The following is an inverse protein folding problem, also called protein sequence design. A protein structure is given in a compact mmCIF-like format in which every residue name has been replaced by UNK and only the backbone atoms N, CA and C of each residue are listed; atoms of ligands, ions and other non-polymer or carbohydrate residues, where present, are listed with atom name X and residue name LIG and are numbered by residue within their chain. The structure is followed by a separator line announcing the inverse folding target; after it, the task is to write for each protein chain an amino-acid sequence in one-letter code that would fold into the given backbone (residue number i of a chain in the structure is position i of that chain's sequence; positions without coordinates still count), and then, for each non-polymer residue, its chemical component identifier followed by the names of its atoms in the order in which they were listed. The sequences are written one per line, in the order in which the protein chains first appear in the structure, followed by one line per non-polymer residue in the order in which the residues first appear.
data_IF_608592264389
#
_entry.id   IF_608592264389
#
_cell.length_a   1.000
_cell.length_b   1.000
_cell.length_c   1.000
_cell.angle_alpha   90.00
_cell.angle_beta   90.00
_cell.angle_gamma   90.00
#
_symmetry.space_group_name_H-M   'P 1'
#
loop_
_entity.id
_entity.type
_entity.pdbx_description
1 polymer ?
#
# COMPACT_ATOMS: atom_id res chain seq x y z
N UNK A 1 -19.27 0.50 -4.94
CA UNK A 1 -18.20 1.17 -4.99
C UNK A 1 -17.46 1.72 -5.39
N UNK A 2 -17.21 2.94 -5.29
CA UNK A 2 -16.44 3.89 -6.85
C UNK A 2 -14.56 3.37 -6.72
N UNK A 3 -14.77 2.56 -7.65
CA UNK A 3 -13.37 2.28 -8.16
C UNK A 3 -13.05 3.61 -8.84
N UNK A 4 -11.61 4.24 -8.36
CA UNK A 4 -11.17 5.37 -8.65
C UNK A 4 -9.89 4.99 -9.26
N UNK A 5 -10.09 5.12 -10.53
CA UNK A 5 -9.09 4.35 -11.73
C UNK A 5 -7.94 4.87 -11.68
N UNK A 6 -8.09 6.47 -11.42
CA UNK A 6 -6.60 7.04 -11.02
C UNK A 6 -6.04 7.20 -9.81
N UNK A 7 -6.58 6.52 -9.09
CA UNK A 7 -6.10 6.34 -7.86
C UNK A 7 -4.35 6.03 -7.30
N UNK A 8 -4.65 4.28 -7.81
CA UNK A 8 -3.23 4.17 -8.22
C UNK A 8 -2.11 4.62 -8.94
N UNK A 9 -2.54 5.38 -10.01
CA UNK A 9 -1.57 6.97 -10.61
C UNK A 9 -0.58 8.06 -9.28
N UNK A 10 -2.37 8.43 -9.26
CA UNK A 10 -1.95 10.06 -8.26
C UNK A 10 -1.11 8.62 -7.31
N UNK A 11 -1.38 8.18 -6.59
CA UNK A 11 -0.86 7.21 -5.35
C UNK A 11 0.79 6.93 -5.83
N UNK A 12 1.12 6.63 -6.52
CA UNK A 12 2.22 6.54 -7.48
C UNK A 12 3.24 7.47 -7.44
N UNK A 13 2.59 8.65 -7.98
CA UNK A 13 2.73 10.23 -8.68
C UNK A 13 3.11 10.59 -6.91
N UNK A 14 2.30 10.87 -6.14
CA UNK A 14 2.35 11.62 -5.12
C UNK A 14 1.45 10.43 -4.24
N UNK A 15 2.12 10.05 -2.85
CA UNK A 15 1.29 9.23 -2.22
C UNK A 15 1.11 10.21 -1.33
N UNK A 16 1.89 10.83 -0.89
CA UNK A 16 1.77 11.94 0.71
C UNK A 16 0.51 12.70 0.06
N UNK A 17 0.55 13.47 -0.90
CA UNK A 17 -0.66 14.25 -1.01
C UNK A 17 -2.16 13.53 -1.52
N UNK A 18 -1.86 12.49 -1.65
CA UNK A 18 -3.15 11.23 -1.57
C UNK A 18 -3.86 10.82 -0.32
N UNK A 19 -2.61 10.69 0.21
CA UNK A 19 -2.68 10.06 2.08
C UNK A 19 -3.66 11.45 2.44
N UNK A 20 -3.18 13.02 2.39
CA UNK A 20 -3.72 14.22 2.72
C UNK A 20 -4.88 14.02 2.91
N UNK A 21 -5.57 13.49 1.24
CA UNK A 21 -6.81 13.63 1.15
C UNK A 21 -7.77 12.79 1.92
N UNK A 22 -7.32 11.67 2.22
CA UNK A 22 -7.78 10.59 3.03
C UNK A 22 -7.77 11.11 4.46
N UNK A 23 -6.90 11.95 5.35
CA UNK A 23 -6.85 12.24 6.63
C UNK A 23 -5.59 11.38 7.33
N UNK A 24 -4.61 10.21 6.30
CA UNK A 24 -4.19 9.73 7.16
C UNK A 24 -2.88 10.14 7.67
N UNK A 25 -2.51 10.08 8.77
CA UNK A 25 -1.75 10.50 9.59
C UNK A 25 -0.96 9.04 10.47
N UNK A 26 0.05 9.84 11.39
CA UNK A 26 1.11 8.87 11.91
C UNK A 26 1.75 8.14 11.52
N UNK A 27 2.08 7.24 12.37
CA UNK A 27 2.86 5.89 11.81
C UNK A 27 2.83 4.91 10.94
N UNK A 28 1.43 4.74 10.60
CA UNK A 28 0.90 4.09 9.95
C UNK A 28 0.80 5.08 8.28
N UNK A 29 0.81 6.09 8.66
CA UNK A 29 1.16 6.91 7.52
C UNK A 29 2.66 6.60 6.11
N UNK A 30 3.85 6.56 7.37
CA UNK A 30 4.76 5.97 6.50
C UNK A 30 5.18 4.95 6.16
N UNK A 31 4.62 3.66 6.84
CA UNK A 31 4.67 2.71 6.07
C UNK A 31 3.56 2.79 4.75
N UNK A 32 2.49 3.46 4.62
CA UNK A 32 1.58 3.69 3.98
C UNK A 32 2.41 4.38 2.39
N UNK A 33 2.94 5.71 2.91
CA UNK A 33 3.83 6.56 2.07
C UNK A 33 4.72 5.27 1.15
N UNK A 34 5.82 4.60 1.83
CA UNK A 34 6.72 3.69 1.39
C UNK A 34 6.34 2.43 0.70
N UNK A 35 5.44 2.20 0.84
CA UNK A 35 4.70 0.91 0.83
C UNK A 35 5.12 -0.20 1.18
N UNK A 36 5.64 -0.17 2.69
CA UNK A 36 6.05 -0.96 2.78
C UNK A 36 4.77 -1.91 3.91
N UNK A 37 4.90 -3.40 2.94
CA UNK A 37 3.79 -3.85 3.27
C UNK A 37 3.80 -4.81 4.45
N UNK A 38 5.49 -4.84 4.67
CA UNK A 38 5.53 -5.76 6.21
C UNK A 38 5.22 -5.14 7.36
N UNK A 39 5.53 -3.86 7.03
CA UNK A 39 4.81 -2.87 8.48
C UNK A 39 3.68 -3.09 8.75
N UNK A 40 2.80 -2.66 7.21
CA UNK A 40 1.36 -2.71 7.33
C UNK A 40 0.98 -3.83 7.83
N UNK A 41 1.58 -5.10 7.54
CA UNK A 41 1.16 -6.48 7.90
C UNK A 41 1.40 -6.49 9.45
N UNK A 42 2.21 -5.84 9.84
CA UNK A 42 2.24 -6.55 11.26
C UNK A 42 2.01 -5.55 12.25
N UNK A 43 1.56 -4.58 11.51
CA UNK A 43 0.03 -3.90 12.27
C UNK A 43 -1.05 -4.20 11.90
N UNK A 44 -1.14 -5.58 11.45
CA UNK A 44 -2.74 -6.01 11.87
C UNK A 44 -3.40 -5.88 10.93
N UNK A 45 -3.08 -4.96 9.68
CA UNK A 45 -3.59 -4.50 8.40
C UNK A 45 -4.26 -5.89 7.21
N UNK A 46 -5.55 -5.94 7.23
CA UNK A 46 -5.69 -7.48 6.91
C UNK A 46 -4.75 -7.63 4.93
N UNK A 47 -4.26 -8.59 5.40
CA UNK A 47 -3.75 -9.15 4.27
C UNK A 47 -4.45 -9.11 2.78
N UNK A 48 -5.84 -9.33 2.69
CA UNK A 48 -6.36 -9.20 1.12
C UNK A 48 -6.57 -7.70 1.07
N UNK A 49 -6.32 -6.72 1.65
CA UNK A 49 -6.26 -5.14 1.36
C UNK A 49 -5.15 -4.97 1.09
N UNK A 50 -3.88 -5.08 1.75
CA UNK A 50 -2.62 -5.04 1.10
C UNK A 50 -2.56 -5.86 -0.14
N UNK A 51 -3.22 -7.06 -0.24
CA UNK A 51 -2.73 -7.96 -2.07
C UNK A 51 -3.38 -6.98 -2.25
N UNK A 52 -4.85 -6.90 -2.70
CA UNK A 52 -5.41 -6.14 -3.37
C UNK A 52 -4.95 -4.29 -4.00
N UNK A 53 -4.56 -3.74 -3.25
CA UNK A 53 -3.71 -2.71 -3.02
C UNK A 53 -2.53 -2.87 -4.18
N UNK A 54 -1.70 -4.18 -3.37
CA UNK A 54 -0.67 -4.70 -4.10
C UNK A 54 -0.71 -4.50 -5.76
N UNK A 55 -1.56 -5.66 -5.82
CA UNK A 55 -2.21 -5.70 -7.63
C UNK A 55 -2.52 -4.63 -8.26
N UNK A 56 -3.19 -3.25 -7.39
CA UNK A 56 -3.78 -1.96 -8.23
C UNK A 56 -2.79 -1.04 -8.65
N UNK A 57 -1.39 -1.15 -7.83
CA UNK A 57 -0.04 -0.77 -7.92
C UNK A 57 0.56 -1.01 -9.06
N UNK A 58 0.40 -2.57 -9.24
CA UNK A 58 1.18 -3.07 -10.02
C UNK A 58 2.34 -3.61 -9.52
N UNK A 59 2.66 -4.40 -8.22
CA UNK A 59 3.03 -5.37 -7.73
C UNK A 59 2.77 -6.66 -7.86
N UNK A 60 3.08 -7.80 -8.48
CA UNK A 60 2.87 -8.94 -8.56
C UNK A 60 2.71 -9.70 -7.37
N UNK A 61 2.19 -10.80 -7.75
CA UNK A 61 1.49 -11.38 -6.51
C UNK A 61 2.72 -12.54 -5.67
N UNK A 62 4.07 -12.92 -6.57
CA UNK A 62 4.71 -13.75 -6.34
C UNK A 62 5.97 -12.57 -5.23
N UNK A 63 6.18 -11.75 -5.81
CA UNK A 63 6.61 -9.87 -5.26
C UNK A 63 5.81 -9.38 -3.83
N UNK A 64 4.36 -9.23 -3.95
CA UNK A 64 3.87 -9.57 -2.71
C UNK A 64 4.33 -10.10 -1.40
N UNK A 65 4.01 -11.84 -1.96
CA UNK A 65 4.24 -12.60 -0.54
C UNK A 65 5.56 -12.50 -0.38
N UNK A 66 6.25 -12.36 -0.79
CA UNK A 66 8.05 -12.56 -0.67
C UNK A 66 8.19 -10.91 0.50
N UNK A 67 7.55 -9.43 0.30
CA UNK A 67 8.08 -8.85 0.66
C UNK A 67 7.45 -8.91 2.14
N UNK A 68 6.10 -9.22 2.23
CA UNK A 68 5.55 -9.24 3.26
C UNK A 68 6.14 -11.11 4.07
N UNK A 69 6.74 -11.54 3.83
CA UNK A 69 7.61 -12.46 4.08
C UNK A 69 9.31 -11.84 4.69
N UNK A 70 9.03 -10.89 4.47
CA UNK A 70 10.72 -10.41 4.32
C UNK A 70 11.60 -10.66 3.75
N UNK A 71 11.34 -11.89 2.61
CA UNK A 71 12.47 -12.17 1.67
C UNK A 71 12.48 -11.31 0.75
N UNK A 72 11.78 -10.00 0.11
CA UNK A 72 12.36 -8.83 -0.96
C UNK A 72 12.35 -7.86 0.25
N UNK A 73 13.19 -7.02 -0.20
CA UNK A 73 13.29 -5.48 0.11
C UNK A 73 13.14 -4.40 -1.27
#
# INVERSE_FOLDING_TARGET
MRKNPTLAERFRADPNGVLDEYHIDGEERVAMASLDLKALYDGGVNPYLLYFCALQIGVDRAEYYGRIRGEIG
#
